data_IF_229643402995
#
_entry.id   IF_229643402995
#
_cell.length_a   1.000
_cell.length_b   1.000
_cell.length_c   1.000
_cell.angle_alpha   90.00
_cell.angle_beta   90.00
_cell.angle_gamma   90.00
#
_symmetry.space_group_name_H-M   'P 1'
#
loop_
_entity.id
_entity.type
_entity.pdbx_description
1 polymer ?
#
# COMPACT_ATOMS: atom_id res chain seq x y z
N UNK A 1 -5.75 6.18 -22.70
CA UNK A 1 -5.25 5.48 -21.37
C UNK A 1 -3.95 5.21 -22.14
N UNK A 2 -2.93 5.85 -21.77
CA UNK A 2 -1.57 5.96 -22.29
C UNK A 2 -1.06 4.80 -21.63
N UNK A 3 -0.59 3.21 -22.45
CA UNK A 3 0.45 2.31 -21.57
C UNK A 3 0.98 2.63 -20.50
N UNK A 4 1.36 3.49 -19.86
CA UNK A 4 1.64 4.19 -18.98
C UNK A 4 1.04 4.32 -17.70
N UNK A 5 -0.02 4.65 -17.67
CA UNK A 5 -1.03 5.28 -16.97
C UNK A 5 -0.93 3.44 -15.82
N UNK A 6 -0.55 3.35 -15.25
CA UNK A 6 -0.46 1.98 -13.94
C UNK A 6 0.89 2.27 -13.37
N UNK A 7 0.12 1.90 -11.82
CA UNK A 7 1.70 1.92 -10.72
C UNK A 7 2.56 0.31 -10.81
N UNK A 8 3.92 0.88 -11.14
CA UNK A 8 4.70 -0.33 -11.46
C UNK A 8 5.14 -1.17 -9.95
N UNK A 9 4.97 -0.24 -9.01
CA UNK A 9 5.29 -1.04 -7.38
C UNK A 9 3.98 0.48 -6.34
N UNK A 10 3.69 -0.50 -5.80
CA UNK A 10 2.91 -0.20 -4.64
C UNK A 10 3.21 -0.53 -3.20
N UNK A 11 3.97 0.62 -2.74
CA UNK A 11 4.52 0.12 -1.10
C UNK A 11 3.17 0.43 -0.22
N UNK A 12 2.75 -0.77 0.60
CA UNK A 12 2.00 -0.66 1.90
C UNK A 12 3.02 -0.22 3.55
N UNK A 13 2.98 0.24 3.69
CA UNK A 13 3.70 1.07 5.22
C UNK A 13 2.72 1.13 6.27
N UNK A 14 3.08 0.51 6.80
CA UNK A 14 2.12 1.01 8.97
C UNK A 14 3.13 1.71 9.91
N UNK A 15 3.80 2.57 10.04
CA UNK A 15 4.92 3.25 10.92
C UNK A 15 5.25 2.57 12.61
N UNK A 16 3.73 2.57 12.63
CA UNK A 16 3.40 1.83 14.13
C UNK A 16 3.37 0.57 14.20
N UNK A 17 3.75 -0.54 13.60
CA UNK A 17 4.25 -1.78 13.44
C UNK A 17 5.67 -1.90 13.71
N UNK A 18 6.45 -3.04 14.47
CA UNK A 18 7.74 -3.53 14.38
C UNK A 18 7.81 -3.75 13.06
N UNK A 19 7.60 -4.20 11.93
CA UNK A 19 8.17 -4.41 10.71
C UNK A 19 6.82 -2.84 9.67
N UNK A 20 7.51 -1.90 9.46
CA UNK A 20 6.39 -0.75 8.85
C UNK A 20 6.45 -1.26 7.57
N UNK A 21 7.11 -1.79 6.85
CA UNK A 21 7.28 -2.69 5.41
C UNK A 21 6.38 -3.39 5.52
N UNK A 22 4.84 -3.51 4.96
CA UNK A 22 3.76 -4.49 5.21
C UNK A 22 4.09 -5.41 3.48
N UNK A 23 3.49 -4.55 2.57
CA UNK A 23 3.97 -5.50 1.30
C UNK A 23 4.53 -4.66 -0.10
N UNK A 24 5.29 -5.21 -0.83
CA UNK A 24 5.06 -4.32 -2.34
C UNK A 24 4.47 -5.18 -2.86
N UNK A 25 3.55 -4.55 -3.47
CA UNK A 25 3.45 -5.39 -5.34
C UNK A 25 3.53 -4.39 -6.32
N UNK A 26 4.11 -5.60 -7.12
CA UNK A 26 4.55 -5.51 -8.61
C UNK A 26 3.38 -5.22 -9.46
N UNK A 27 3.45 -4.37 -10.50
CA UNK A 27 2.16 -4.58 -11.40
C UNK A 27 3.37 -4.56 -12.56
N UNK A 28 2.46 -4.84 -14.01
CA UNK A 28 3.00 -4.63 -15.43
C UNK A 28 2.14 -4.89 -16.05
N UNK A 29 2.25 -3.99 -17.49
CA UNK A 29 1.29 -4.01 -18.52
C UNK A 29 0.07 -5.01 -18.59
N UNK A 30 0.38 -6.17 -18.23
CA UNK A 30 -0.57 -7.65 -18.63
C UNK A 30 -1.10 -8.04 -17.22
N UNK A 31 -1.20 -7.06 -16.42
CA UNK A 31 -1.89 -7.49 -14.87
C UNK A 31 -3.53 -6.72 -15.44
N UNK A 32 -3.39 -5.70 -16.40
CA UNK A 32 -5.09 -5.59 -16.81
C UNK A 32 -5.58 -4.43 -16.13
N UNK A 33 -5.51 -4.43 -15.10
CA UNK A 33 -5.91 -3.21 -13.81
C UNK A 33 -5.46 -3.19 -12.61
N UNK A 34 -4.84 -2.20 -12.03
CA UNK A 34 -4.04 -1.81 -10.44
C UNK A 34 -5.42 -2.15 -9.64
N UNK A 35 -5.66 -3.07 -9.54
CA UNK A 35 -6.94 -3.18 -8.44
C UNK A 35 -6.57 -4.57 -7.14
N UNK A 36 -6.23 -4.02 -5.81
CA UNK A 36 -5.59 -4.95 -4.77
C UNK A 36 -6.63 -4.64 -3.54
N UNK A 37 -6.90 -6.03 -2.88
CA UNK A 37 -7.51 -6.15 -1.82
C UNK A 37 -6.29 -6.81 -0.72
N UNK A 38 -5.79 -6.45 0.09
CA UNK A 38 -5.25 -7.34 1.04
C UNK A 38 -5.67 -7.04 2.81
N UNK A 39 -5.36 -7.74 3.52
CA UNK A 39 -5.59 -8.21 4.74
C UNK A 39 -4.39 -8.22 5.70
N UNK A 40 -4.35 -6.74 6.49
CA UNK A 40 -2.74 -6.62 7.33
C UNK A 40 -3.00 -6.49 8.48
N UNK A 41 -2.25 -7.05 9.64
CA UNK A 41 -2.19 -7.04 10.84
C UNK A 41 -1.56 -5.82 11.40
N UNK A 42 -2.20 -5.23 12.50
CA UNK A 42 -1.96 -3.82 12.91
C UNK A 42 -2.09 -4.07 14.24
N UNK A 43 -0.71 -3.50 15.06
CA UNK A 43 -0.40 -3.65 16.43
C UNK A 43 -1.25 -2.70 17.14
N UNK A 44 -1.67 -1.27 16.46
CA UNK A 44 -2.65 -0.57 17.79
C UNK A 44 -2.86 0.57 16.24
N UNK A 45 -3.58 1.44 16.78
CA UNK A 45 -4.16 2.33 15.82
C UNK A 45 -2.90 3.33 14.90
N UNK A 46 -3.32 3.86 14.04
CA UNK A 46 -2.02 4.05 13.43
C UNK A 46 -2.52 4.52 11.79
N UNK A 47 -1.45 5.40 11.29
CA UNK A 47 -1.79 5.43 9.69
C UNK A 47 -1.56 4.81 8.87
N UNK A 48 -1.87 3.85 8.01
CA UNK A 48 -1.73 3.16 6.95
C UNK A 48 -1.00 4.08 5.60
N UNK A 49 0.07 4.08 5.06
CA UNK A 49 0.54 4.37 4.13
C UNK A 49 0.60 3.83 3.03
N UNK A 50 0.04 4.31 2.05
CA UNK A 50 0.00 3.49 0.39
C UNK A 50 0.86 4.73 -0.22
N UNK A 51 2.28 4.18 -1.01
CA UNK A 51 2.68 4.97 -2.02
C UNK A 51 2.69 3.94 -3.14
N UNK A 52 2.27 4.70 -4.26
CA UNK A 52 2.47 4.14 -6.07
C UNK A 52 3.38 4.70 -6.56
N UNK A 53 4.14 4.22 -7.03
CA UNK A 53 5.53 4.46 -8.12
C UNK A 53 5.04 4.11 -9.33
N UNK A 54 4.66 5.04 -9.84
CA UNK A 54 3.68 5.43 -11.17
C UNK A 54 5.17 4.99 -12.50
N UNK A 55 4.51 4.15 -13.43
CA UNK A 55 5.33 3.85 -14.93
C UNK A 55 5.92 4.77 -15.72
N UNK A 56 5.06 6.27 -15.21
CA UNK A 56 5.78 6.98 -15.88
C UNK A 56 6.52 7.91 -14.78
N UNK A 57 7.19 7.42 -13.57
CA UNK A 57 8.09 7.81 -12.85
C UNK A 57 7.70 9.04 -11.43
N UNK A 58 6.05 9.25 -11.53
CA UNK A 58 5.53 10.06 -10.87
C UNK A 58 4.98 9.13 -9.62
N UNK A 59 5.00 9.73 -8.18
CA UNK A 59 4.85 9.11 -7.31
C UNK A 59 3.62 9.85 -6.67
N UNK A 60 3.17 8.52 -6.42
CA UNK A 60 1.50 8.94 -5.30
C UNK A 60 1.44 8.77 -4.63
N UNK A 61 0.98 9.34 -3.11
CA UNK A 61 0.81 9.10 -1.80
C UNK A 61 -0.38 8.86 -1.44
N UNK A 62 -1.48 8.33 -0.72
CA UNK A 62 -2.15 8.14 0.08
C UNK A 62 -2.29 7.35 1.47
N UNK A 63 -2.61 8.17 2.32
CA UNK A 63 -2.74 8.05 3.86
C UNK A 63 -4.14 7.89 4.40
N UNK A 64 -4.28 6.94 5.39
CA UNK A 64 -5.62 6.36 6.11
C UNK A 64 -5.00 5.48 6.99
N UNK A 65 -6.01 6.49 8.12
CA UNK A 65 -5.45 6.43 9.44
C UNK A 65 -6.71 5.37 9.70
N UNK A 66 -6.46 4.05 10.48
CA UNK A 66 -7.57 2.61 11.13
C UNK A 66 -7.10 2.99 12.59
N UNK A 67 -8.27 2.57 13.13
CA UNK A 67 -8.63 2.81 14.70
C UNK A 67 -8.81 1.16 14.97
N UNK A 68 -8.14 0.63 15.77
CA UNK A 68 -7.49 -0.65 16.23
C UNK A 68 -8.28 -0.99 17.54
N UNK A 69 -9.28 -1.34 17.59
CA UNK A 69 -10.40 -1.27 18.92
C UNK A 69 -10.21 -2.16 19.95
N UNK A 70 -9.23 -3.21 19.49
CA UNK A 70 -8.81 -4.08 20.06
C UNK A 70 -7.19 -4.76 19.34
N UNK A 71 -6.41 -4.24 20.14
CA UNK A 71 -5.05 -4.45 19.16
C UNK A 71 -4.56 -6.29 19.20
N UNK A 72 -5.03 -6.65 18.02
CA UNK A 72 -4.98 -7.94 17.28
C UNK A 72 -3.48 -8.58 17.04
N UNK A 73 -2.45 -7.39 17.92
CA UNK A 73 -0.88 -8.24 17.78
C UNK A 73 -0.55 -8.64 19.58
N UNK A 74 -1.00 -9.90 19.84
CA UNK A 74 -0.22 -10.77 20.65
C UNK A 74 1.10 -11.00 20.43
#
# INVERSE_FOLDING_TARGET
MNGEDYPEVVHILVLDNPFPEIAKFFFSNESGSADLAIRIRMRQSSEVIAIAEMADGTVGEDRFFVDVTIGACS
#
